data_IF_550653921433
#
_entry.id   IF_550653921433
#
_cell.length_a   1.000
_cell.length_b   1.000
_cell.length_c   1.000
_cell.angle_alpha   90.00
_cell.angle_beta   90.00
_cell.angle_gamma   90.00
#
_symmetry.space_group_name_H-M   'P 1'
#
loop_
_entity.id
_entity.type
_entity.pdbx_description
1 polymer ?
#
# COMPACT_ATOMS: atom_id res chain seq x y z
N UNK A 1 -1.78 -10.27 -0.11
CA UNK A 1 -2.63 -9.22 0.92
C UNK A 1 -3.89 -8.59 0.69
N UNK A 2 -5.21 -8.31 0.61
CA UNK A 2 -5.81 -7.42 -0.27
C UNK A 2 -5.47 -6.00 0.51
N UNK A 3 -5.64 -6.01 2.07
CA UNK A 3 -5.69 -4.65 3.00
C UNK A 3 -4.65 -5.40 3.85
N UNK A 4 -3.55 -3.97 4.29
CA UNK A 4 -2.87 -4.23 5.36
C UNK A 4 -2.66 -2.89 6.19
N UNK A 5 -2.67 -2.58 7.42
CA UNK A 5 -2.53 -1.30 8.40
C UNK A 5 -1.37 -1.10 8.19
N UNK A 6 -1.00 0.22 8.59
CA UNK A 6 0.82 0.78 8.24
C UNK A 6 1.38 0.26 9.67
N UNK A 7 0.83 -0.34 11.25
CA UNK A 7 1.03 -1.26 11.79
C UNK A 7 1.51 -2.49 11.53
N UNK A 8 0.67 -3.36 10.96
CA UNK A 8 0.91 -4.59 10.69
C UNK A 8 1.84 -4.58 9.22
N UNK A 9 2.53 -3.42 8.62
CA UNK A 9 3.50 -3.24 7.64
C UNK A 9 4.76 -3.40 8.41
N UNK A 10 5.11 -2.76 9.36
CA UNK A 10 6.05 -2.08 10.38
C UNK A 10 6.26 -3.21 11.13
N UNK A 11 5.38 -4.10 12.05
CA UNK A 11 5.35 -5.21 12.53
C UNK A 11 5.65 -6.39 11.79
N UNK A 12 5.55 -6.79 10.66
CA UNK A 12 6.10 -7.67 9.69
C UNK A 12 7.29 -7.51 9.27
N UNK A 13 7.65 -6.17 9.30
CA UNK A 13 9.13 -5.46 9.14
C UNK A 13 9.02 -6.40 7.38
N UNK A 14 8.30 -5.70 6.32
CA UNK A 14 7.68 -5.95 5.63
C UNK A 14 8.54 -5.73 4.19
N UNK A 15 9.78 -4.98 4.53
CA UNK A 15 10.57 -3.96 3.59
C UNK A 15 10.52 -3.10 2.69
N UNK A 16 9.07 -3.61 2.36
CA UNK A 16 8.48 -3.14 0.62
C UNK A 16 8.73 -1.77 0.44
N UNK A 17 8.56 -1.02 1.85
CA UNK A 17 8.46 1.10 1.78
C UNK A 17 9.64 1.17 3.14
N UNK A 18 10.01 2.36 2.38
CA UNK A 18 11.21 2.90 3.71
C UNK A 18 10.48 3.02 4.86
N UNK A 19 10.66 3.01 6.28
CA UNK A 19 10.44 3.54 7.55
C UNK A 19 9.47 4.72 7.75
N UNK A 20 10.67 5.33 7.10
CA UNK A 20 10.28 7.65 7.20
C UNK A 20 9.18 7.38 6.35
N UNK A 21 9.24 6.79 5.05
CA UNK A 21 8.24 6.99 3.84
C UNK A 21 6.70 6.88 4.67
N UNK A 22 6.40 5.53 5.25
CA UNK A 22 5.21 4.83 6.05
C UNK A 22 4.89 5.59 6.90
N UNK A 23 5.84 6.36 7.71
CA UNK A 23 5.47 6.94 9.09
C UNK A 23 4.73 8.71 8.29
N UNK A 24 5.55 9.35 7.42
CA UNK A 24 4.86 10.03 6.53
C UNK A 24 3.35 9.73 5.77
N UNK A 25 3.02 8.96 5.62
CA UNK A 25 1.75 8.51 5.37
C UNK A 25 0.66 8.16 6.07
N UNK A 26 1.14 7.42 6.87
CA UNK A 26 0.56 7.35 8.02
C UNK A 26 -0.10 8.39 8.91
N UNK A 27 0.86 9.50 8.99
CA UNK A 27 0.69 10.54 9.99
C UNK A 27 -0.42 11.80 9.51
N UNK A 28 -0.42 11.67 7.88
CA UNK A 28 -1.18 12.34 7.00
C UNK A 28 -2.46 11.60 6.43
N UNK A 29 -2.67 10.02 6.91
CA UNK A 29 -3.36 9.25 6.73
C UNK A 29 -3.78 9.21 4.80
N UNK A 30 -2.45 8.91 4.40
CA UNK A 30 -2.21 8.79 3.24
C UNK A 30 -2.71 8.02 2.33
N UNK A 31 -3.55 6.61 1.75
CA UNK A 31 -3.75 5.64 1.59
C UNK A 31 -2.60 4.71 0.31
N UNK A 32 -1.68 3.93 0.37
CA UNK A 32 -0.93 3.18 -0.36
C UNK A 32 -1.49 2.53 -1.03
N UNK A 33 -1.13 2.10 -2.26
CA UNK A 33 -1.48 0.84 -3.24
C UNK A 33 0.10 0.51 -3.94
N UNK A 34 0.65 -1.04 -2.86
CA UNK A 34 1.84 -1.82 -4.04
C UNK A 34 1.44 -2.95 -4.35
N UNK A 35 1.16 -2.70 -6.15
CA UNK A 35 1.18 -3.34 -7.00
C UNK A 35 2.07 -3.49 -7.98
N UNK A 36 2.06 -4.74 -8.95
CA UNK A 36 3.00 -5.34 -9.81
C UNK A 36 3.12 -4.65 -10.92
N UNK A 37 4.02 -3.60 -11.39
CA UNK A 37 4.43 -2.85 -12.92
C UNK A 37 4.39 -3.30 -13.94
N UNK A 38 4.83 -4.72 -13.82
CA UNK A 38 5.20 -5.85 -15.24
C UNK A 38 3.59 -6.48 -15.66
N UNK A 39 2.84 -6.23 -14.98
CA UNK A 39 1.24 -6.92 -15.69
C UNK A 39 0.54 -5.65 -16.29
N UNK A 40 0.84 -6.13 -17.69
CA UNK A 40 -0.15 -5.01 -18.71
C UNK A 40 -1.26 -4.74 -18.09
N UNK A 41 -1.80 -3.26 -18.01
CA UNK A 41 -3.14 -2.57 -17.47
C UNK A 41 -3.07 -2.25 -15.99
N UNK A 42 -2.33 -2.86 -14.78
CA UNK A 42 -2.25 -2.74 -13.60
C UNK A 42 -2.38 -1.15 -13.46
N UNK A 43 -1.96 -0.27 -13.94
CA UNK A 43 -1.50 1.29 -13.72
C UNK A 43 -3.11 1.44 -14.06
N UNK A 44 -3.57 1.24 -15.02
CA UNK A 44 -4.76 1.91 -15.33
C UNK A 44 -6.02 1.28 -14.11
N UNK A 45 -5.80 -0.11 -13.67
CA UNK A 45 -6.69 -0.88 -12.63
C UNK A 45 -6.65 -0.16 -11.36
N UNK A 46 -5.27 0.61 -10.81
CA UNK A 46 -4.61 1.32 -9.68
C UNK A 46 -5.62 2.67 -9.62
N UNK A 47 -5.68 3.18 -10.74
CA UNK A 47 -6.14 4.93 -10.78
C UNK A 47 -7.55 4.43 -10.95
N UNK A 48 -8.77 3.41 -11.68
CA UNK A 48 -9.86 3.13 -11.59
C UNK A 48 -10.50 2.36 -10.20
N UNK A 49 -9.42 2.87 -9.26
CA UNK A 49 -9.38 2.02 -7.83
C UNK A 49 -9.96 0.53 -7.36
N UNK A 50 -9.77 -0.47 -8.69
CA UNK A 50 -9.87 -1.75 -8.82
C UNK A 50 -8.96 -2.44 -7.76
N UNK A 51 -9.64 -3.41 -7.20
CA UNK A 51 -8.83 -4.14 -5.81
C UNK A 51 -7.70 -4.90 -6.86
N UNK A 52 -6.60 -4.42 -6.58
CA UNK A 52 -5.08 -4.77 -7.31
C UNK A 52 -3.78 -4.72 -5.97
N UNK A 53 -3.13 -5.41 -6.48
CA UNK A 53 -2.10 -5.48 -5.51
C UNK A 53 -2.57 -5.75 -3.62
N UNK A 54 -2.10 -4.67 -3.03
CA UNK A 54 -2.18 -4.70 -1.58
C UNK A 54 -2.31 -3.02 -0.92
N UNK A 55 -3.45 -3.01 -0.81
CA UNK A 55 -3.45 -1.71 -0.47
C UNK A 55 -3.30 -1.35 1.86
N UNK A 56 -2.47 -0.41 1.63
CA UNK A 56 -1.92 0.28 2.81
C UNK A 56 -3.15 1.33 3.49
N UNK A 57 -3.64 1.20 4.82
CA UNK A 57 -4.52 2.33 4.85
C UNK A 57 -4.27 2.40 6.83
N UNK A 58 -5.22 3.49 7.58
CA UNK A 58 -5.04 3.25 9.02
C UNK A 58 -6.08 2.75 9.43
N UNK A 59 -6.94 2.09 8.73
CA UNK A 59 -8.06 1.58 9.21
C UNK A 59 -8.64 0.53 8.24
N UNK A 60 -8.60 -0.85 8.77
CA UNK A 60 -9.27 -1.76 7.83
C UNK A 60 -11.35 -1.79 7.47
#
# INVERSE_FOLDING_TARGET
FEALTYTEVLNKNLKVIDSTAISLCRDNNLPIIIFNLTVPGNIKKAILGERIGTRITSKI
#
